data_IF_093771678415
#
_entry.id   IF_093771678415
#
_cell.length_a   1.000
_cell.length_b   1.000
_cell.length_c   1.000
_cell.angle_alpha   90.00
_cell.angle_beta   90.00
_cell.angle_gamma   90.00
#
_symmetry.space_group_name_H-M   'P 1'
#
loop_
_entity.id
_entity.type
_entity.pdbx_description
1 polymer ?
#
# COMPACT_ATOMS: atom_id res chain seq x y z
N UNK A 1 20.50 39.55 45.32
CA UNK A 1 21.73 39.50 46.09
C UNK A 1 21.70 37.91 46.56
N UNK A 2 22.52 36.34 46.44
CA UNK A 2 22.15 35.44 46.59
C UNK A 2 21.58 34.90 45.90
N UNK A 3 21.82 34.18 45.06
CA UNK A 3 23.16 32.97 45.25
C UNK A 3 22.73 31.41 45.95
N UNK A 4 22.91 30.22 45.36
CA UNK A 4 23.85 29.77 44.21
C UNK A 4 23.28 28.33 43.86
N UNK A 5 23.20 27.67 42.69
CA UNK A 5 23.54 26.51 42.75
C UNK A 5 24.96 25.49 42.90
N UNK A 6 25.49 24.26 43.45
CA UNK A 6 25.23 23.07 42.19
C UNK A 6 24.84 21.78 43.14
N UNK A 7 25.06 21.02 42.49
CA UNK A 7 25.20 19.42 42.88
C UNK A 7 27.10 19.07 42.78
N UNK A 8 27.98 17.69 42.26
CA UNK A 8 27.14 16.49 42.36
C UNK A 8 27.44 15.22 43.30
N UNK A 9 27.56 14.14 42.79
CA UNK A 9 28.80 12.59 42.55
C UNK A 9 27.98 11.52 43.51
N UNK A 10 27.58 10.18 42.95
CA UNK A 10 28.53 9.30 41.91
C UNK A 10 29.25 8.64 43.13
N UNK A 11 29.48 6.53 43.43
CA UNK A 11 29.14 5.87 42.17
C UNK A 11 28.90 4.56 42.90
N UNK A 12 28.41 3.31 42.46
CA UNK A 12 29.04 2.47 42.67
C UNK A 12 28.25 0.71 43.23
N UNK A 13 28.02 -0.40 42.68
CA UNK A 13 28.06 -1.63 42.95
C UNK A 13 27.55 -2.81 44.12
N UNK A 14 27.14 -3.40 43.42
CA UNK A 14 27.46 -4.83 43.98
C UNK A 14 26.35 -6.06 44.74
N UNK A 15 26.40 -7.37 43.98
CA UNK A 15 24.97 -8.29 44.81
C UNK A 15 26.43 -9.50 44.88
N UNK A 16 25.96 -10.77 45.48
CA UNK A 16 25.07 -10.87 46.05
C UNK A 16 24.69 -11.50 47.75
N UNK A 17 23.52 -12.43 47.99
CA UNK A 17 23.61 -13.45 48.37
C UNK A 17 23.19 -14.14 50.09
N UNK A 18 21.84 -15.00 49.99
CA UNK A 18 21.50 -16.10 50.57
C UNK A 18 21.83 -15.95 52.23
N UNK A 19 20.53 -15.79 53.27
CA UNK A 19 20.57 -16.15 54.58
C UNK A 19 18.82 -16.38 54.19
N UNK A 20 18.17 -18.10 54.66
CA UNK A 20 18.87 -19.48 54.68
C UNK A 20 18.45 -19.32 56.44
N UNK A 21 17.07 -19.67 56.55
CA UNK A 21 16.58 -20.51 57.49
C UNK A 21 16.18 -20.53 59.22
N UNK A 22 15.14 -20.90 59.66
CA UNK A 22 14.48 -21.53 60.54
C UNK A 22 13.84 -20.08 61.76
N UNK A 23 12.28 -20.22 61.47
CA UNK A 23 11.76 -20.18 62.60
C UNK A 23 10.14 -19.62 61.44
N UNK A 24 8.92 -20.77 61.47
CA UNK A 24 8.31 -21.95 62.43
C UNK A 24 8.32 -23.31 61.86
N UNK A 25 8.22 -24.15 62.26
CA UNK A 25 7.98 -25.84 62.63
C UNK A 25 7.46 -26.02 63.60
N UNK A 26 5.94 -25.27 64.03
CA UNK A 26 5.43 -26.26 65.24
C UNK A 26 3.62 -26.24 64.77
N UNK A 27 3.49 -26.69 63.76
CA UNK A 27 2.39 -27.23 63.55
C UNK A 27 2.67 -28.65 63.09
N UNK A 28 3.20 -29.95 63.57
CA UNK A 28 2.54 -31.06 63.14
C UNK A 28 1.96 -32.06 64.19
N UNK A 29 1.89 -33.45 63.41
CA UNK A 29 0.99 -34.17 64.32
C UNK A 29 -0.54 -33.77 64.86
N UNK A 30 -1.07 -34.16 63.37
CA UNK A 30 -3.07 -33.95 63.19
C UNK A 30 -3.64 -34.33 62.23
N UNK A 31 -3.12 -34.67 60.96
CA UNK A 31 -4.34 -34.44 59.74
C UNK A 31 -3.34 -35.49 58.59
N UNK A 32 -2.45 -36.17 59.23
CA UNK A 32 -1.72 -37.54 58.17
C UNK A 32 -1.88 -38.04 57.99
N UNK A 33 -3.69 -38.65 58.87
CA UNK A 33 -3.95 -40.12 59.02
C UNK A 33 -5.43 -40.60 58.26
N UNK A 34 -6.27 -39.44 57.87
CA UNK A 34 -7.69 -39.46 57.33
C UNK A 34 -7.83 -39.43 55.88
N UNK A 35 -6.37 -39.01 54.82
CA UNK A 35 -6.15 -38.74 53.46
C UNK A 35 -6.61 -40.52 52.73
N UNK A 36 -5.91 -41.47 53.17
CA UNK A 36 -5.82 -42.77 52.38
C UNK A 36 -7.14 -43.78 53.01
N UNK A 37 -8.36 -43.66 53.42
CA UNK A 37 -9.44 -44.39 53.44
C UNK A 37 -10.58 -44.05 52.32
N UNK A 38 -11.18 -42.94 51.99
CA UNK A 38 -12.10 -42.14 51.09
C UNK A 38 -12.03 -42.08 49.57
N UNK A 39 -11.24 -42.62 49.28
CA UNK A 39 -10.21 -42.74 47.68
C UNK A 39 -10.78 -44.17 47.00
N UNK A 40 -12.61 -44.00 46.69
CA UNK A 40 -13.16 -45.23 46.18
C UNK A 40 -14.13 -44.75 45.85
N UNK A 41 -14.77 -43.61 45.31
CA UNK A 41 -16.23 -43.17 44.89
C UNK A 41 -15.39 -42.44 43.20
N UNK A 42 -16.11 -42.97 42.11
CA UNK A 42 -15.93 -42.27 40.81
C UNK A 42 -16.76 -41.43 40.36
N UNK A 43 -16.52 -39.75 40.47
CA UNK A 43 -17.98 -39.51 39.95
C UNK A 43 -17.93 -39.83 38.07
N UNK A 44 -19.06 -40.32 37.97
CA UNK A 44 -19.72 -40.60 36.85
C UNK A 44 -19.38 -39.21 36.35
N UNK A 45 -18.63 -39.06 35.26
CA UNK A 45 -18.85 -37.28 34.22
C UNK A 45 -19.72 -37.96 33.64
N UNK A 46 -20.70 -37.67 32.88
CA UNK A 46 -21.64 -37.59 32.63
C UNK A 46 -21.33 -36.96 31.46
N UNK A 47 -21.00 -37.44 30.20
CA UNK A 47 -20.50 -36.85 29.05
C UNK A 47 -21.32 -36.49 28.35
N UNK A 48 -21.71 -34.98 28.56
CA UNK A 48 -22.64 -34.41 27.68
C UNK A 48 -21.45 -33.98 26.56
N UNK A 49 -21.73 -34.86 25.74
CA UNK A 49 -21.39 -35.32 24.44
C UNK A 49 -22.15 -34.02 23.91
N UNK A 50 -22.11 -32.81 23.68
CA UNK A 50 -22.49 -31.17 23.15
C UNK A 50 -21.55 -31.84 21.58
N UNK A 51 -22.61 -31.89 21.16
CA UNK A 51 -22.43 -31.59 19.63
C UNK A 51 -22.28 -30.14 19.42
N UNK A 52 -21.23 -29.62 19.88
CA UNK A 52 -21.37 -28.17 19.09
C UNK A 52 -20.67 -28.33 17.92
N UNK A 53 -21.83 -29.06 17.23
CA UNK A 53 -22.21 -28.52 15.32
C UNK A 53 -22.23 -27.45 15.48
N UNK A 54 -21.02 -26.47 14.93
CA UNK A 54 -20.88 -25.42 13.95
C UNK A 54 -21.85 -25.62 13.10
N UNK A 55 -23.14 -25.19 13.40
CA UNK A 55 -24.05 -25.07 12.25
C UNK A 55 -24.16 -24.47 11.12
N UNK A 56 -22.81 -25.23 10.22
CA UNK A 56 -22.79 -24.93 9.03
C UNK A 56 -24.10 -23.93 8.59
N UNK A 57 -23.78 -23.18 7.77
CA UNK A 57 -24.78 -21.79 7.31
C UNK A 57 -24.30 -22.28 6.19
N UNK A 58 -26.29 -22.58 5.89
CA UNK A 58 -26.54 -23.23 4.14
C UNK A 58 -26.05 -22.38 3.08
N UNK A 59 -25.47 -22.62 2.20
CA UNK A 59 -24.74 -21.79 1.88
C UNK A 59 -26.33 -21.93 0.15
N UNK A 60 -25.75 -20.79 -0.38
CA UNK A 60 -26.49 -20.28 -1.87
C UNK A 60 -25.74 -19.99 -2.96
N UNK A 61 -25.83 -20.17 -4.12
CA UNK A 61 -24.98 -19.74 -4.98
C UNK A 61 -25.92 -18.89 -5.88
N UNK A 62 -24.73 -17.66 -6.49
CA UNK A 62 -24.82 -16.53 -6.64
C UNK A 62 -24.48 -16.14 -8.05
N UNK A 63 -24.94 -15.59 -9.23
CA UNK A 63 -23.96 -14.83 -10.16
C UNK A 63 -24.00 -13.59 -10.49
N UNK A 64 -22.68 -13.32 -10.32
CA UNK A 64 -21.97 -11.89 -10.59
C UNK A 64 -21.26 -11.87 -11.88
N UNK A 65 -22.10 -10.79 -12.59
CA UNK A 65 -21.36 -10.28 -13.98
C UNK A 65 -21.02 -8.96 -14.07
N UNK A 66 -19.39 -8.53 -14.41
CA UNK A 66 -19.16 -7.75 -14.30
C UNK A 66 -19.09 -6.82 -15.75
N UNK A 67 -18.65 -5.88 -16.20
CA UNK A 67 -18.48 -4.69 -17.39
C UNK A 67 -17.86 -3.61 -16.31
N UNK A 68 -16.02 -3.77 -16.95
CA UNK A 68 -15.13 -2.64 -16.24
C UNK A 68 -14.54 -1.94 -17.64
N UNK A 69 -14.47 -0.69 -17.02
CA UNK A 69 -13.93 0.39 -18.24
C UNK A 69 -12.59 0.71 -17.75
N UNK A 70 -11.89 1.61 -18.37
CA UNK A 70 -10.32 2.17 -17.89
C UNK A 70 -9.36 1.08 -17.13
N UNK A 71 -9.50 0.31 -17.23
CA UNK A 71 -8.76 -0.76 -16.07
C UNK A 71 -7.79 -1.65 -16.73
N UNK A 72 -7.00 -2.22 -16.60
CA UNK A 72 -5.66 -2.78 -17.70
C UNK A 72 -5.15 -4.08 -17.11
N UNK A 73 -4.53 -4.81 -18.12
CA UNK A 73 -3.94 -5.63 -17.82
C UNK A 73 -2.36 -5.57 -16.52
N UNK A 74 -2.17 -6.96 -15.94
CA UNK A 74 -1.37 -6.17 -14.95
C UNK A 74 -0.26 -6.98 -14.90
N UNK A 75 0.81 -7.01 -15.43
CA UNK A 75 2.55 -7.88 -15.37
C UNK A 75 2.57 -8.55 -14.21
N UNK A 76 1.65 -8.19 -13.08
CA UNK A 76 1.99 -8.99 -11.85
C UNK A 76 0.65 -8.41 -10.90
N UNK A 77 0.41 -10.07 -9.92
CA UNK A 77 -0.65 -9.87 -9.59
C UNK A 77 -2.14 -10.32 -10.48
N UNK A 78 -3.02 -10.13 -9.76
CA UNK A 78 -4.49 -10.46 -10.56
C UNK A 78 -5.44 -9.31 -9.57
N UNK A 79 -6.75 -9.18 -10.31
CA UNK A 79 -7.96 -8.93 -10.09
C UNK A 79 -8.77 -9.35 -9.00
N UNK A 80 -9.23 -9.29 -8.29
CA UNK A 80 -10.38 -9.82 -7.52
C UNK A 80 -11.63 -9.57 -7.51
N UNK A 81 -12.84 -10.31 -7.25
CA UNK A 81 -14.09 -9.30 -7.34
C UNK A 81 -14.52 -9.68 -6.14
N UNK A 82 -15.20 -8.73 -5.40
CA UNK A 82 -15.94 -9.48 -3.76
C UNK A 82 -17.11 -8.59 -3.91
N UNK A 83 -17.78 -9.60 -2.97
CA UNK A 83 -19.64 -8.90 -2.59
C UNK A 83 -19.35 -9.00 -1.19
N UNK A 84 -20.38 -8.18 -0.82
CA UNK A 84 -20.36 -7.64 0.73
C UNK A 84 -21.51 -7.57 0.91
N UNK A 85 -22.00 -7.63 2.53
CA UNK A 85 -23.38 -6.86 3.32
C UNK A 85 -22.48 -6.33 4.17
N UNK A 86 -21.58 -5.18 3.97
CA UNK A 86 -21.09 -4.44 4.79
C UNK A 86 -20.39 -4.50 6.26
N UNK A 87 -20.40 -6.48 6.51
CA UNK A 87 -19.76 -7.01 7.65
C UNK A 87 -18.56 -8.00 6.97
N UNK A 88 -19.21 -8.83 6.08
CA UNK A 88 -18.26 -9.80 5.76
C UNK A 88 -18.38 -9.41 4.16
N UNK A 89 -17.22 -9.86 3.53
CA UNK A 89 -16.85 -9.57 1.95
C UNK A 89 -16.93 -11.62 1.74
N UNK A 90 -17.55 -11.69 0.78
CA UNK A 90 -17.39 -12.98 -0.40
C UNK A 90 -16.89 -13.13 -1.68
N UNK A 91 -15.68 -13.71 -2.05
CA UNK A 91 -14.87 -13.73 -3.13
C UNK A 91 -15.88 -14.01 -3.97
N UNK A 92 -16.12 -13.37 -4.88
CA UNK A 92 -17.10 -13.90 -6.08
C UNK A 92 -15.89 -14.38 -7.36
N UNK A 93 -14.84 -13.94 -7.46
CA UNK A 93 -14.09 -14.66 -8.44
C UNK A 93 -12.59 -13.98 -8.46
N UNK A 94 -11.53 -14.79 -8.77
CA UNK A 94 -10.31 -13.74 -9.45
C UNK A 94 -10.11 -13.75 -11.21
N UNK A 95 -9.28 -12.98 -11.21
CA UNK A 95 -9.21 -12.79 -12.74
C UNK A 95 -8.13 -11.95 -13.41
N UNK A 96 -7.47 -11.98 -14.59
CA UNK A 96 -6.71 -11.09 -15.29
C UNK A 96 -7.61 -10.85 -16.33
N UNK A 97 -7.08 -9.63 -16.85
CA UNK A 97 -7.38 -8.87 -17.93
C UNK A 97 -6.38 -8.73 -19.42
N UNK A 98 -6.96 -9.50 -20.10
CA UNK A 98 -5.77 -9.11 -21.39
C UNK A 98 -6.17 -8.26 -21.83
N UNK A 99 -4.83 -7.82 -22.75
CA UNK A 99 -5.18 -6.25 -23.33
C UNK A 99 -6.10 -5.85 -24.18
N UNK A 100 -6.24 -6.40 -24.93
CA UNK A 100 -7.85 -7.08 -25.86
C UNK A 100 -9.05 -6.31 -24.69
N UNK A 101 -9.71 -6.41 -23.40
CA UNK A 101 -10.04 -6.31 -22.15
C UNK A 101 -11.19 -7.72 -21.95
N UNK A 102 -10.34 -8.66 -22.23
CA UNK A 102 -11.08 -9.70 -21.91
C UNK A 102 -10.95 -10.43 -20.56
N UNK A 103 -11.66 -10.85 -19.76
CA UNK A 103 -11.46 -11.45 -18.75
C UNK A 103 -10.99 -12.68 -19.15
N UNK A 104 -10.05 -13.50 -18.58
CA UNK A 104 -9.37 -15.05 -17.55
C UNK A 104 -9.21 -15.19 -16.49
N UNK A 105 -9.66 -16.53 -16.30
CA UNK A 105 -9.21 -17.03 -14.77
C UNK A 105 -8.05 -16.74 -14.63
N UNK A 106 -7.55 -17.62 -13.75
CA UNK A 106 -5.61 -17.70 -13.22
C UNK A 106 -5.24 -18.63 -13.90
N UNK A 107 -5.77 -19.63 -14.41
CA UNK A 107 -5.09 -20.34 -15.15
C UNK A 107 -5.15 -20.02 -17.18
N UNK A 108 -5.88 -18.86 -17.18
CA UNK A 108 -5.72 -18.49 -18.32
C UNK A 108 -6.82 -18.41 -19.57
N UNK A 109 -7.98 -19.05 -19.25
CA UNK A 109 -8.92 -19.59 -19.54
C UNK A 109 -9.96 -17.95 -19.93
N UNK A 110 -10.53 -18.45 -20.85
CA UNK A 110 -11.63 -16.89 -20.68
C UNK A 110 -12.99 -17.19 -19.73
N UNK A 111 -13.16 -16.39 -19.05
CA UNK A 111 -14.43 -15.88 -18.62
C UNK A 111 -15.60 -15.66 -19.60
N UNK A 112 -16.57 -16.44 -19.42
CA UNK A 112 -17.44 -16.34 -20.22
C UNK A 112 -18.26 -15.47 -19.54
N UNK A 113 -18.57 -14.27 -20.68
CA UNK A 113 -19.76 -13.34 -20.16
C UNK A 113 -19.00 -12.45 -18.94
N UNK A 114 -18.00 -12.40 -18.60
CA UNK A 114 -17.46 -12.16 -17.50
C UNK A 114 -18.54 -12.34 -16.20
N UNK A 115 -19.16 -13.85 -15.97
CA UNK A 115 -19.78 -14.08 -15.23
C UNK A 115 -19.31 -15.01 -14.03
N UNK A 116 -19.00 -14.33 -12.73
CA UNK A 116 -18.50 -15.51 -11.88
C UNK A 116 -19.59 -15.86 -10.87
N UNK A 117 -19.57 -17.13 -10.87
CA UNK A 117 -20.55 -17.73 -9.70
C UNK A 117 -20.08 -18.57 -8.68
N UNK A 118 -20.63 -18.22 -7.17
CA UNK A 118 -20.06 -17.95 -6.10
C UNK A 118 -21.00 -18.31 -4.97
N UNK A 119 -20.30 -18.66 -3.74
CA UNK A 119 -21.97 -19.10 -2.77
C UNK A 119 -21.32 -17.93 -1.75
N UNK A 120 -22.82 -17.48 -1.10
CA UNK A 120 -22.95 -16.90 0.34
C UNK A 120 -24.09 -17.53 1.52
N UNK A 121 -23.31 -17.63 2.49
CA UNK A 121 -24.43 -17.63 3.35
C UNK A 121 -25.92 -17.11 3.07
N UNK A 122 -27.04 -18.25 2.89
CA UNK A 122 -28.50 -17.69 3.18
C UNK A 122 -29.13 -16.55 4.02
N UNK A 123 -29.24 -15.91 3.69
CA UNK A 123 -30.27 -15.04 4.22
C UNK A 123 -29.45 -13.35 4.21
N UNK A 124 -28.21 -13.42 3.74
CA UNK A 124 -27.42 -12.22 3.70
C UNK A 124 -28.41 -11.15 3.03
N UNK A 125 -27.89 -10.22 3.26
CA UNK A 125 -28.23 -8.53 2.71
C UNK A 125 -27.61 -8.05 2.03
N UNK A 126 -26.84 -8.50 1.22
CA UNK A 126 -25.60 -7.81 0.03
C UNK A 126 -26.17 -6.69 -0.28
N UNK A 127 -24.56 -5.73 0.05
CA UNK A 127 -25.30 -4.26 0.09
C UNK A 127 -24.01 -3.60 -0.79
N UNK A 128 -23.16 -4.32 -1.18
CA UNK A 128 -21.66 -3.65 -2.18
C UNK A 128 -21.21 -4.51 -2.90
N UNK A 129 -20.33 -4.35 -4.21
CA UNK A 129 -19.74 -5.00 -5.14
C UNK A 129 -18.54 -3.97 -5.20
N UNK A 130 -16.88 -4.43 -5.47
CA UNK A 130 -15.78 -3.94 -5.18
C UNK A 130 -15.03 -5.10 -5.90
N UNK A 131 -14.13 -4.35 -6.28
CA UNK A 131 -12.90 -4.84 -7.07
C UNK A 131 -11.60 -4.47 -6.29
N UNK A 132 -10.48 -5.68 -5.90
CA UNK A 132 -9.12 -5.53 -5.61
C UNK A 132 -8.48 -6.21 -6.07
N UNK A 133 -7.33 -5.93 -6.19
CA UNK A 133 -5.49 -5.65 -6.62
C UNK A 133 -5.04 -6.72 -5.82
N UNK A 134 -5.00 -8.18 -6.38
CA UNK A 134 -3.99 -9.22 -5.02
C UNK A 134 -2.75 -9.28 -5.76
N UNK A 135 -1.98 -9.37 -5.06
CA UNK A 135 -0.37 -10.79 -5.30
C UNK A 135 -0.92 -11.84 -5.58
N UNK A 136 -0.05 -12.47 -6.54
CA UNK A 136 0.22 -13.54 -7.05
C UNK A 136 0.13 -14.43 -6.00
N UNK A 137 1.24 -14.41 -4.79
CA UNK A 137 1.38 -15.14 -3.58
C UNK A 137 0.15 -15.19 -2.64
N UNK A 138 -0.49 -14.31 -2.72
CA UNK A 138 -1.54 -14.04 -1.85
C UNK A 138 -2.34 -15.25 -1.19
N UNK A 139 -3.02 -15.78 -0.27
CA UNK A 139 -3.08 -16.88 0.66
C UNK A 139 -4.28 -16.36 1.49
N UNK A 140 -4.81 -15.49 1.15
CA UNK A 140 -5.88 -14.51 1.97
C UNK A 140 -7.41 -14.76 1.31
N UNK A 141 -8.17 -15.20 2.39
CA UNK A 141 -9.51 -14.68 2.12
C UNK A 141 -10.25 -13.79 2.59
N UNK A 142 -9.26 -13.16 2.49
CA UNK A 142 -9.77 -11.34 2.85
C UNK A 142 -9.44 -10.50 1.52
N UNK A 143 -9.99 -9.55 1.31
CA UNK A 143 -9.29 -8.42 0.15
C UNK A 143 -8.29 -7.51 0.99
N UNK A 144 -7.61 -7.40 -0.49
CA UNK A 144 -6.78 -6.47 -0.01
C UNK A 144 -7.35 -5.01 0.52
N UNK A 145 -6.22 -3.74 0.83
CA UNK A 145 -6.81 -2.58 0.95
C UNK A 145 -6.63 -1.76 -0.24
N UNK A 146 -6.21 -2.82 -1.12
CA UNK A 146 -6.08 -2.37 -2.87
C UNK A 146 -7.55 -1.79 -3.46
N UNK A 147 -8.17 -1.61 -3.43
CA UNK A 147 -9.14 -1.52 -3.75
C UNK A 147 -9.29 -0.27 -4.96
N UNK A 148 -10.20 -1.49 -6.68
CA UNK A 148 -9.73 -0.33 -7.94
C UNK A 148 -11.19 0.46 -7.89
N UNK A 149 -12.25 -0.52 -7.95
CA UNK A 149 -13.59 -0.02 -7.99
C UNK A 149 -14.37 -0.53 -7.14
N UNK A 150 -15.49 0.52 -6.75
CA UNK A 150 -16.08 -0.14 -5.70
C UNK A 150 -18.28 0.24 -6.49
N UNK A 151 -19.09 -0.13 -5.72
CA UNK A 151 -20.36 0.52 -6.05
C UNK A 151 -21.50 -0.01 -5.05
N UNK A 152 -22.41 0.55 -4.32
CA UNK A 152 -23.29 0.49 -3.37
C UNK A 152 -24.35 -0.75 -4.46
N UNK A 153 -24.93 -1.54 -3.82
CA UNK A 153 -25.87 -2.76 -4.71
C UNK A 153 -27.16 -2.61 -3.89
N UNK A 154 -28.06 -1.97 -5.67
CA UNK A 154 -29.12 -1.94 -5.87
C UNK A 154 -29.68 -2.82 -6.46
N UNK A 155 -31.04 -3.61 -6.09
CA UNK A 155 -31.99 -4.37 -7.15
C UNK A 155 -31.30 -5.07 -8.07
N UNK A 156 -30.16 -6.07 -7.73
CA UNK A 156 -28.92 -6.92 -8.48
C UNK A 156 -28.32 -5.65 -9.02
N UNK A 157 -27.87 -4.36 -8.81
CA UNK A 157 -26.92 -3.68 -10.06
C UNK A 157 -26.22 -2.87 -8.60
N UNK A 158 -24.97 -2.56 -9.21
CA UNK A 158 -24.59 -1.85 -9.14
C UNK A 158 -23.33 -0.98 -10.04
N UNK A 159 -23.58 0.32 -10.29
CA UNK A 159 -22.50 1.15 -10.78
C UNK A 159 -20.86 1.28 -9.56
N UNK A 160 -20.24 1.21 -10.44
CA UNK A 160 -18.79 0.80 -9.71
C UNK A 160 -18.37 2.19 -10.27
N UNK A 161 -17.19 2.93 -9.53
CA UNK A 161 -16.30 3.87 -9.62
C UNK A 161 -14.97 3.57 -8.90
N UNK A 162 -14.10 3.94 -9.58
CA UNK A 162 -12.75 4.36 -8.22
C UNK A 162 -12.96 5.20 -7.16
N UNK A 163 -13.03 5.11 -6.36
CA UNK A 163 -13.12 6.45 -4.92
C UNK A 163 -11.74 6.42 -3.82
N UNK A 164 -10.74 5.27 -4.29
CA UNK A 164 -9.79 5.21 -3.35
C UNK A 164 -9.16 6.46 -2.96
N UNK A 165 -9.33 7.81 -3.87
CA UNK A 165 -8.92 8.88 -3.52
C UNK A 165 -9.47 9.72 -4.38
N UNK A 166 -9.64 11.21 -4.04
CA UNK A 166 -9.75 12.71 -4.92
C UNK A 166 -8.94 12.85 -5.40
N UNK A 167 -8.48 12.73 -6.67
CA UNK A 167 -7.27 13.68 -7.31
C UNK A 167 -7.45 14.99 -8.08
N UNK A 168 -9.10 15.16 -8.31
CA UNK A 168 -9.68 16.59 -9.21
C UNK A 168 -9.13 17.73 -9.29
N UNK A 169 -7.87 17.85 -7.33
CA UNK A 169 -7.78 19.40 -6.96
C UNK A 169 -6.39 18.63 -6.87
N UNK A 170 -5.50 17.68 -7.18
CA UNK A 170 -4.29 17.48 -7.81
C UNK A 170 -3.65 18.65 -8.14
N UNK A 171 -2.31 19.62 -7.95
CA UNK A 171 -2.02 20.39 -8.43
C UNK A 171 -0.36 20.63 -7.50
N UNK A 172 0.61 21.26 -8.18
CA UNK A 172 2.24 21.24 -7.89
C UNK A 172 2.86 21.93 -9.24
N UNK A 173 4.17 21.92 -8.31
CA UNK A 173 5.23 22.30 -9.44
C UNK A 173 6.94 21.40 -9.35
N UNK A 174 7.34 20.88 -10.27
CA UNK A 174 8.57 20.43 -10.03
C UNK A 174 9.42 21.19 -10.50
N UNK A 175 11.30 20.64 -10.04
CA UNK A 175 12.11 21.45 -10.21
C UNK A 175 12.97 20.25 -10.99
N UNK A 176 13.74 21.10 -11.49
CA UNK A 176 15.23 20.42 -11.56
C UNK A 176 16.46 21.07 -11.07
N UNK A 177 17.01 19.96 -9.99
CA UNK A 177 18.07 20.34 -8.89
C UNK A 177 18.57 18.54 -8.51
N UNK A 178 20.30 19.17 -8.01
CA UNK A 178 20.94 17.49 -8.14
C UNK A 178 21.26 18.33 -6.86
N UNK A 179 20.75 18.38 -5.45
CA UNK A 179 20.75 18.81 -4.05
C UNK A 179 21.95 17.71 -3.18
N UNK A 180 22.21 16.47 -3.88
CA UNK A 180 22.93 15.55 -3.39
C UNK A 180 24.30 15.70 -3.91
N UNK A 181 24.58 16.18 -4.29
CA UNK A 181 25.94 16.00 -5.05
C UNK A 181 27.00 17.91 -4.84
N UNK A 182 27.45 17.95 -5.49
CA UNK A 182 28.61 19.25 -5.47
C UNK A 182 27.77 20.36 -6.22
N UNK A 183 27.23 21.58 -5.79
CA UNK A 183 26.61 22.28 -5.93
C UNK A 183 27.58 23.50 -7.60
N UNK A 184 29.07 22.93 -7.59
CA UNK A 184 29.94 23.31 -8.16
C UNK A 184 30.00 22.31 -9.71
N UNK A 185 29.20 21.50 -9.57
CA UNK A 185 29.04 20.50 -10.55
C UNK A 185 27.71 21.17 -12.02
N UNK A 186 28.13 21.02 -13.31
CA UNK A 186 26.63 21.35 -14.05
C UNK A 186 25.73 20.13 -14.60
N UNK A 187 25.14 19.50 -13.49
CA UNK A 187 24.62 18.47 -13.26
C UNK A 187 23.28 18.50 -13.15
N UNK A 188 22.69 19.88 -12.42
CA UNK A 188 21.29 19.86 -11.48
C UNK A 188 20.35 19.64 -12.60
N UNK A 189 20.00 19.57 -14.26
CA UNK A 189 19.49 19.45 -14.91
C UNK A 189 18.84 17.80 -15.14
N UNK A 190 20.01 17.19 -14.39
CA UNK A 190 19.62 15.61 -14.12
C UNK A 190 18.68 15.10 -12.92
N UNK A 191 18.71 15.60 -12.22
CA UNK A 191 17.56 15.53 -10.91
C UNK A 191 16.17 16.21 -11.73
N UNK A 192 14.96 15.56 -10.61
CA UNK A 192 13.93 16.36 -10.18
C UNK A 192 13.27 15.96 -9.15
N UNK A 193 12.99 17.33 -8.55
CA UNK A 193 12.63 16.83 -7.22
C UNK A 193 10.95 17.89 -6.97
N UNK A 194 10.09 17.58 -5.74
CA UNK A 194 9.04 17.81 -5.86
C UNK A 194 9.35 19.25 -4.59
N UNK A 195 9.68 20.07 -3.78
CA UNK A 195 9.90 20.83 -3.32
C UNK A 195 10.16 22.48 -4.00
N UNK A 196 9.82 23.72 -3.46
CA UNK A 196 10.15 24.77 -3.66
C UNK A 196 11.28 25.15 -2.76
N UNK A 197 12.41 25.63 -3.82
CA UNK A 197 13.80 26.12 -3.13
C UNK A 197 13.83 27.17 -2.28
N UNK A 198 12.76 27.95 -1.70
CA UNK A 198 13.05 28.76 -0.50
C UNK A 198 13.89 28.09 0.76
N UNK A 199 14.15 29.40 1.50
CA UNK A 199 14.13 28.94 3.01
C UNK A 199 13.32 29.44 3.96
N UNK A 200 12.82 28.35 4.93
CA UNK A 200 13.02 26.95 5.17
C UNK A 200 12.19 26.48 3.21
N UNK A 201 12.29 25.36 2.79
CA UNK A 201 12.37 24.21 1.65
C UNK A 201 11.01 23.78 2.43
N UNK A 202 9.74 23.88 1.28
CA UNK A 202 8.27 23.69 1.78
C UNK A 202 7.51 22.34 0.29
N UNK A 203 6.99 22.00 0.41
CA UNK A 203 6.46 21.08 -0.28
C UNK A 203 5.80 22.15 -1.54
N UNK A 204 5.76 21.68 -2.73
CA UNK A 204 5.49 22.52 -4.10
C UNK A 204 4.33 21.42 -4.56
N UNK A 205 3.76 20.42 -3.98
CA UNK A 205 2.46 19.80 -3.95
C UNK A 205 1.48 19.86 -2.91
N UNK A 206 0.53 19.28 -4.05
CA UNK A 206 -1.03 19.50 -3.40
C UNK A 206 -1.81 18.78 -4.07
N UNK A 207 -1.16 17.19 -2.83
CA UNK A 207 -1.91 16.05 -3.37
C UNK A 207 -2.84 15.79 -1.76
N UNK A 208 -3.94 14.89 -2.14
CA UNK A 208 -4.70 14.37 -0.78
C UNK A 208 -4.09 12.71 -0.23
N UNK A 209 -4.11 12.08 0.91
CA UNK A 209 -3.00 11.79 1.27
C UNK A 209 -3.87 10.12 0.93
N UNK A 210 -2.69 9.28 0.61
CA UNK A 210 -2.72 8.10 -0.22
C UNK A 210 -3.51 7.27 0.83
N UNK A 211 -4.49 6.66 0.11
CA UNK A 211 -5.33 5.59 0.78
C UNK A 211 -4.69 4.40 1.66
N UNK A 212 -5.33 3.47 2.26
CA UNK A 212 -4.23 2.30 2.67
C UNK A 212 -4.49 1.37 1.63
N UNK A 213 -3.57 0.62 1.46
CA UNK A 213 -3.47 0.08 -0.29
C UNK A 213 -2.89 0.55 -1.52
N UNK A 214 -2.79 2.11 -0.99
CA UNK A 214 -1.95 2.46 -1.64
C UNK A 214 -0.95 3.21 -1.27
N UNK A 215 -0.04 3.97 -2.47
CA UNK A 215 1.52 5.07 -2.30
C UNK A 215 1.56 5.88 -2.99
N UNK A 216 2.25 7.30 -3.32
CA UNK A 216 2.05 7.64 -4.48
C UNK A 216 3.45 7.32 -5.11
N UNK A 217 4.10 7.52 -6.62
CA UNK A 217 5.33 7.48 -6.35
C UNK A 217 5.83 8.28 -8.08
N UNK A 218 6.71 9.05 -8.05
CA UNK A 218 7.11 9.75 -8.79
C UNK A 218 7.55 9.50 -9.79
N UNK A 219 8.14 9.85 -11.26
CA UNK A 219 8.08 8.95 -12.36
C UNK A 219 8.57 10.15 -13.37
N UNK A 220 10.07 9.73 -13.85
CA UNK A 220 10.19 10.42 -15.63
C UNK A 220 10.30 9.25 -16.70
N UNK A 221 9.54 9.78 -17.47
CA UNK A 221 9.81 9.06 -18.81
C UNK A 221 10.56 9.65 -19.90
N UNK A 222 11.61 9.14 -20.50
CA UNK A 222 12.72 9.47 -21.37
C UNK A 222 13.19 8.42 -22.30
N UNK A 223 13.11 8.60 -23.51
CA UNK A 223 13.56 7.83 -24.69
C UNK A 223 12.54 6.70 -24.75
N UNK A 224 11.43 6.71 -23.92
CA UNK A 224 10.64 5.41 -24.08
C UNK A 224 10.95 4.74 -23.17
N UNK A 225 11.17 4.92 -22.03
CA UNK A 225 11.64 4.24 -20.62
C UNK A 225 11.46 4.45 -19.33
N UNK A 226 10.61 4.46 -18.58
CA UNK A 226 10.55 5.30 -17.46
C UNK A 226 11.54 4.81 -16.09
N UNK A 227 11.17 5.91 -15.58
CA UNK A 227 12.15 6.18 -14.02
C UNK A 227 11.96 6.52 -12.93
N UNK A 228 11.44 5.37 -11.48
CA UNK A 228 11.00 5.58 -10.23
C UNK A 228 11.95 7.12 -10.09
N UNK A 229 11.42 7.93 -9.38
CA UNK A 229 12.20 8.81 -7.99
C UNK A 229 11.73 8.56 -6.83
N UNK A 230 11.41 7.37 -6.86
CA UNK A 230 10.95 7.25 -5.31
C UNK A 230 9.54 7.48 -4.80
N UNK A 231 8.72 5.93 -4.01
CA UNK A 231 7.65 6.11 -3.30
C UNK A 231 7.02 6.96 -2.59
N UNK A 232 6.46 7.81 -2.37
CA UNK A 232 6.06 8.56 -1.09
C UNK A 232 4.67 8.27 -0.57
N UNK A 233 4.61 8.61 1.07
CA UNK A 233 2.99 8.62 1.25
C UNK A 233 2.59 10.09 1.88
N UNK A 234 3.85 11.16 1.75
CA UNK A 234 3.47 12.20 2.29
C UNK A 234 4.38 13.00 1.39
N UNK A 235 3.47 14.79 1.07
CA UNK A 235 4.47 15.52 0.46
C UNK A 235 5.28 16.27 0.90
N UNK A 236 5.44 15.87 2.25
CA UNK A 236 6.51 16.82 3.50
C UNK A 236 7.39 15.82 3.77
N UNK A 237 7.81 14.57 3.21
CA UNK A 237 8.59 13.77 3.76
C UNK A 237 9.44 13.05 2.32
N UNK A 238 10.73 12.61 2.75
CA UNK A 238 11.50 11.69 1.68
C UNK A 238 10.28 10.78 1.32
N UNK A 239 10.51 10.60 0.21
CA UNK A 239 10.41 9.25 -0.26
C UNK A 239 11.24 7.84 -0.26
N UNK A 240 11.20 6.55 -0.36
CA UNK A 240 11.27 5.28 0.34
C UNK A 240 12.96 5.27 -0.65
N UNK A 241 13.52 5.65 -1.42
CA UNK A 241 14.35 5.71 -2.13
C UNK A 241 15.10 6.92 -2.59
N UNK A 242 16.79 6.24 -2.65
CA UNK A 242 18.11 7.11 -2.72
C UNK A 242 18.93 6.69 -3.77
N UNK A 243 18.53 5.67 -4.66
CA UNK A 243 19.84 4.62 -5.28
C UNK A 243 20.43 5.51 -6.56
N UNK A 244 19.96 6.54 -6.65
CA UNK A 244 20.41 7.36 -7.73
C UNK A 244 21.03 8.66 -7.42
N UNK A 245 20.87 8.91 -5.90
CA UNK A 245 21.09 10.07 -5.06
C UNK A 245 22.53 10.22 -5.04
N UNK A 246 23.44 11.36 -5.00
CA UNK A 246 25.14 11.22 -4.78
C UNK A 246 25.05 11.43 -3.22
N UNK A 247 26.80 11.73 -2.88
CA UNK A 247 26.61 11.56 -1.27
C UNK A 247 26.35 12.38 -0.30
N UNK A 248 25.65 13.22 -0.80
CA UNK A 248 25.70 14.80 0.05
C UNK A 248 23.84 14.47 1.01
N UNK A 249 23.35 14.77 2.04
CA UNK A 249 22.32 14.49 2.53
C UNK A 249 20.85 15.68 1.66
N UNK A 250 20.37 14.67 0.79
CA UNK A 250 18.90 15.16 0.07
C UNK A 250 18.40 15.80 0.93
N UNK A 251 16.74 17.09 0.04
CA UNK A 251 16.16 17.19 1.07
C UNK A 251 15.31 16.09 1.28
N UNK A 252 14.30 16.86 2.45
CA UNK A 252 13.22 15.81 3.10
C UNK A 252 11.74 16.38 2.55
N UNK A 253 11.82 15.85 0.73
CA UNK A 253 10.78 15.77 0.31
C UNK A 253 10.95 14.82 -0.99
N UNK A 254 10.18 14.30 -1.43
CA UNK A 254 10.34 13.02 -2.47
C UNK A 254 11.17 13.32 -4.07
N UNK A 255 12.21 12.77 -4.43
CA UNK A 255 12.36 13.10 -5.49
C UNK A 255 13.98 12.37 -5.81
N UNK A 256 14.62 13.01 -6.77
CA UNK A 256 15.96 11.92 -7.11
C UNK A 256 16.68 12.68 -8.02
N UNK A 257 17.94 12.95 -8.04
CA UNK A 257 19.11 13.42 -8.69
C UNK A 257 19.72 12.76 -9.90
N UNK A 258 19.46 11.71 -9.85
CA UNK A 258 19.77 10.66 -11.58
C UNK A 258 20.91 10.90 -11.83
N UNK A 259 22.06 10.80 -10.72
CA UNK A 259 23.57 10.83 -11.19
C UNK A 259 24.54 9.71 -10.89
N UNK A 260 23.76 8.98 -10.26
CA UNK A 260 24.46 7.28 -10.33
C UNK A 260 23.52 5.72 -10.65
N UNK A 261 23.75 4.35 -10.78
CA UNK A 261 22.99 3.39 -10.78
C UNK A 261 22.36 3.22 -11.86
N UNK A 262 22.41 3.91 -12.62
CA UNK A 262 21.45 3.90 -14.29
C UNK A 262 21.01 2.46 -14.83
N UNK A 263 19.41 2.26 -14.75
CA UNK A 263 19.49 0.75 -14.94
C UNK A 263 19.95 0.43 -16.41
N UNK A 264 20.60 -0.77 -16.25
CA UNK A 264 21.60 -1.01 -18.05
C UNK A 264 20.50 -0.70 -19.36
N UNK A 265 19.08 -0.63 -18.75
CA UNK A 265 17.83 0.02 -20.13
C UNK A 265 18.85 0.76 -20.71
N UNK A 266 18.99 2.05 -19.79
CA UNK A 266 19.44 3.48 -20.50
C UNK A 266 21.03 3.28 -20.80
N UNK A 267 20.76 3.40 -21.88
CA UNK A 267 22.21 3.24 -22.97
C UNK A 267 22.55 4.55 -22.83
N UNK A 268 22.32 5.68 -22.40
CA UNK A 268 23.28 7.04 -22.21
C UNK A 268 23.56 7.55 -20.89
N UNK A 269 23.14 6.23 -19.85
CA UNK A 269 23.48 6.21 -18.55
C UNK A 269 23.15 7.71 -17.75
N UNK A 270 23.42 7.79 -16.60
CA UNK A 270 23.82 9.30 -15.62
C UNK A 270 24.91 10.06 -15.59
N UNK A 271 25.13 10.78 -15.34
CA UNK A 271 23.80 12.06 -15.49
C UNK A 271 23.00 12.42 -16.99
N UNK A 272 22.10 12.94 -16.85
CA UNK A 272 21.75 13.13 -18.06
C UNK A 272 20.91 14.62 -17.88
N UNK A 273 20.34 15.37 -18.87
CA UNK A 273 19.08 16.52 -19.11
C UNK A 273 18.21 16.13 -19.23
N UNK A 274 17.03 16.57 -18.59
CA UNK A 274 15.77 16.35 -18.75
C UNK A 274 14.78 17.58 -19.36
N UNK A 275 15.41 18.68 -19.16
CA UNK A 275 15.41 19.61 -20.39
C UNK A 275 16.05 19.44 -21.83
N UNK A 276 15.28 18.50 -22.15
CA UNK A 276 15.65 18.22 -23.47
C UNK A 276 14.33 18.11 -24.67
N UNK A 277 13.46 18.06 -23.87
CA UNK A 277 12.00 18.62 -24.75
C UNK A 277 11.37 17.62 -25.25
N UNK A 278 11.88 16.19 -24.74
CA UNK A 278 11.48 14.88 -25.00
C UNK A 278 11.02 14.09 -23.51
N UNK A 279 11.62 14.42 -22.49
CA UNK A 279 10.95 13.84 -21.38
C UNK A 279 9.56 14.06 -20.86
N UNK A 280 9.02 13.57 -20.05
CA UNK A 280 7.51 13.67 -19.36
C UNK A 280 8.24 13.35 -17.99
N UNK A 281 7.60 14.24 -16.86
CA UNK A 281 7.24 13.50 -15.40
C UNK A 281 5.81 13.75 -15.32
N UNK A 282 5.55 12.64 -13.92
CA UNK A 282 4.41 12.23 -13.99
C UNK A 282 4.75 11.85 -12.23
N UNK A 283 3.38 12.01 -11.71
CA UNK A 283 3.00 10.84 -10.24
C UNK A 283 1.90 10.57 -10.67
N UNK A 284 1.94 8.92 -9.99
CA UNK A 284 1.30 8.11 -10.07
C UNK A 284 0.79 7.63 -9.05
N UNK A 285 -0.53 7.24 -8.59
CA UNK A 285 -1.20 6.74 -7.27
C UNK A 285 -0.70 4.91 -7.82
N UNK A 286 -0.11 4.24 -6.70
CA UNK A 286 0.89 2.94 -7.29
C UNK A 286 0.10 1.96 -5.94
N UNK A 287 -0.97 0.64 -6.45
CA UNK A 287 -0.85 -0.59 -5.62
C UNK A 287 0.42 -0.67 -4.31
N UNK A 288 -0.05 -0.62 -2.82
CA UNK A 288 1.05 -0.94 -2.08
C UNK A 288 0.19 -2.18 -1.37
N UNK A 289 0.85 -3.09 -1.01
CA UNK A 289 0.42 -4.52 -0.76
C UNK A 289 2.00 -4.64 0.45
N UNK A 290 2.31 -4.01 1.55
CA UNK A 290 2.60 -3.91 2.85
C UNK A 290 3.85 -3.49 2.56
N UNK A 291 4.08 -2.41 1.74
CA UNK A 291 5.44 -1.70 0.84
C UNK A 291 5.97 -2.33 -0.30
N UNK A 292 5.29 -3.49 -0.91
CA UNK A 292 5.25 -3.59 -2.11
C UNK A 292 4.47 -3.15 -3.21
N UNK A 293 4.90 -3.36 -4.75
CA UNK A 293 3.69 -3.61 -5.74
C UNK A 293 3.35 -4.79 -6.07
N UNK A 294 2.22 -5.46 -6.19
CA UNK A 294 1.84 -6.37 -6.34
C UNK A 294 1.87 -6.42 -7.99
N UNK A 295 1.85 -5.52 -8.99
CA UNK A 295 1.48 -5.26 -10.29
C UNK A 295 2.83 -4.94 -11.17
N UNK A 296 3.81 -4.39 -10.34
CA UNK A 296 5.14 -4.54 -11.29
C UNK A 296 6.32 -3.49 -11.02
N UNK A 297 7.59 -3.63 -11.30
CA UNK A 297 8.41 -2.39 -11.32
C UNK A 297 8.15 -0.63 -12.40
N UNK A 298 7.12 -1.05 -13.25
CA UNK A 298 6.17 -0.21 -14.47
C UNK A 298 4.99 0.60 -13.41
N UNK A 299 5.01 1.89 -14.08
CA UNK A 299 3.92 2.86 -13.71
C UNK A 299 2.76 2.39 -13.44
N UNK A 300 1.81 2.20 -12.63
CA UNK A 300 -0.28 2.25 -12.58
C UNK A 300 -0.50 3.19 -13.72
N UNK A 301 -1.53 3.03 -13.94
CA UNK A 301 -2.10 4.32 -15.19
C UNK A 301 -3.06 5.27 -14.00
N UNK A 302 -2.91 5.36 -13.24
CA UNK A 302 -3.35 6.55 -12.43
C UNK A 302 -2.49 7.59 -12.16
N UNK A 303 -2.31 8.14 -12.66
CA UNK A 303 -1.65 9.27 -12.95
C UNK A 303 -2.72 10.41 -12.07
N UNK A 304 -1.63 10.88 -10.87
CA UNK A 304 -2.34 12.08 -10.36
C UNK A 304 -1.74 13.94 -11.06
N UNK A 305 -0.62 13.33 -11.49
CA UNK A 305 -0.02 15.24 -11.95
C UNK A 305 0.74 14.42 -13.44
N UNK A 306 0.90 14.98 -14.00
CA UNK A 306 2.10 14.65 -15.34
C UNK A 306 1.98 16.36 -16.26
N UNK A 307 3.38 16.51 -16.75
CA UNK A 307 3.78 17.16 -17.66
C UNK A 307 5.24 17.00 -18.69
N UNK A 308 4.86 17.69 -19.97
CA UNK A 308 5.69 17.21 -20.71
C UNK A 308 7.34 18.51 -20.50
N UNK A 309 8.55 17.95 -19.92
CA UNK A 309 9.19 19.08 -19.54
C UNK A 309 9.90 19.88 -20.34
N UNK A 310 9.92 21.04 -20.50
CA UNK A 310 10.10 22.20 -21.13
C UNK A 310 12.00 21.83 -22.04
N UNK A 311 12.28 22.02 -23.09
CA UNK A 311 13.38 22.12 -23.74
C UNK A 311 14.04 23.12 -23.04
N UNK A 312 15.37 23.14 -22.47
CA UNK A 312 16.01 23.78 -21.94
C UNK A 312 15.38 24.88 -20.74
N UNK A 313 14.93 24.56 -20.19
CA UNK A 313 14.31 24.37 -18.69
C UNK A 313 15.34 24.62 -17.53
N UNK A 314 15.48 25.78 -17.12
CA UNK A 314 16.53 26.56 -15.90
C UNK A 314 16.60 25.24 -15.02
N UNK A 315 17.39 25.18 -14.54
CA UNK A 315 18.07 24.70 -13.22
C UNK A 315 17.41 25.20 -12.09
N UNK A 316 16.80 25.14 -10.61
CA UNK A 316 16.96 25.82 -9.80
C UNK A 316 15.16 26.96 -10.24
N UNK A 317 14.77 26.80 -11.20
CA UNK A 317 13.43 27.40 -11.44
C UNK A 317 12.17 26.55 -11.67
N UNK A 318 11.12 26.34 -10.02
CA UNK A 318 10.14 25.63 -10.43
C UNK A 318 9.02 25.68 -11.44
N UNK A 319 9.58 24.76 -12.22
CA UNK A 319 7.70 24.52 -13.76
C UNK A 319 6.56 23.79 -12.89
N UNK A 320 5.95 24.34 -13.08
CA UNK A 320 4.32 24.29 -12.81
C UNK A 320 3.33 22.66 -13.40
N UNK A 321 2.69 21.83 -12.89
CA UNK A 321 2.10 20.92 -13.62
C UNK A 321 1.02 21.23 -14.25
N UNK A 322 1.13 21.59 -15.84
CA UNK A 322 0.06 21.97 -16.83
C UNK A 322 -1.17 20.95 -17.06
N UNK A 323 -0.60 19.84 -17.06
CA UNK A 323 -1.35 18.47 -17.17
C UNK A 323 -1.81 18.16 -15.92
N UNK A 324 -3.62 18.18 -15.18
CA UNK A 324 -3.32 17.15 -14.76
C UNK A 324 -4.31 16.19 -15.71
N UNK A 325 -3.69 15.17 -15.31
CA UNK A 325 -3.69 13.93 -16.06
C UNK A 325 -5.25 13.69 -15.93
N UNK A 326 -6.56 14.11 -16.86
CA UNK A 326 -7.92 12.84 -17.34
C UNK A 326 -7.62 11.69 -17.66
N UNK A 327 -6.57 10.87 -17.14
CA UNK A 327 -6.89 9.28 -16.83
C UNK A 327 -8.56 8.96 -16.64
N UNK A 328 -8.69 8.77 -18.01
CA UNK A 328 -10.39 7.99 -17.15
C UNK A 328 -10.08 6.79 -16.01
N UNK A 329 -10.56 7.37 -14.91
CA UNK A 329 -10.76 6.44 -13.74
C UNK A 329 -11.46 4.61 -14.03
N UNK A 330 -10.92 3.91 -13.06
CA UNK A 330 -11.62 2.84 -13.36
C UNK A 330 -12.91 2.99 -13.22
N UNK A 331 -13.85 2.26 -13.95
CA UNK A 331 -15.53 2.50 -14.02
C UNK A 331 -15.67 0.99 -14.52
N UNK A 332 -17.44 0.82 -14.15
CA UNK A 332 -17.92 0.02 -14.67
C UNK A 332 -19.24 -0.29 -14.06
N UNK A 333 -20.26 -1.80 -14.51
CA UNK A 333 -21.28 -1.77 -13.77
C UNK A 333 -20.99 -3.44 -13.31
N UNK A 334 -21.74 -3.48 -12.31
CA UNK A 334 -22.04 -5.11 -11.82
C UNK A 334 -23.71 -5.58 -11.92
N UNK A 335 -23.88 -6.42 -12.32
CA UNK A 335 -25.16 -7.47 -12.59
C UNK A 335 -24.98 -8.68 -11.08
N UNK A 336 -25.42 -8.94 -10.49
CA UNK A 336 -26.41 -10.01 -9.52
C UNK A 336 -27.71 -10.48 -9.23
N UNK A 337 -27.61 -11.99 -9.42
CA UNK A 337 -28.28 -12.80 -9.57
C UNK A 337 -28.32 -13.92 -8.96
#
# INVERSE_FOLDING_TARGET
MIGDSPSPQDLGNLIPSRFLWIFFVFICVGVVAVVAWFGYFEPKTRTVTGDESETATEQISQTLTLELQDIESLDSGHYVAWVSDGITSWKAGSFRLRDDGVFVDLDGNVVSHSEFVFAVDRGRTLSRIFVTIEANDDQDDSPSDTEIVTGSLERGRAQLSFSAVDLVESRGSYILLTPTDDPNKDFERSGLWFFVPVNPFRTSLVLNDAPRGWVYEGWVLRAGETISLGRFRSVVGRDSFHGFSGDAEGPAFPGEDLLRNAPERFSGGFPFNLADGSSEVFITLEPDYSGTDPTGDEPFHIRALSDEIPEGLADRIPEIFHGFSRASFPSGTATLK
#
